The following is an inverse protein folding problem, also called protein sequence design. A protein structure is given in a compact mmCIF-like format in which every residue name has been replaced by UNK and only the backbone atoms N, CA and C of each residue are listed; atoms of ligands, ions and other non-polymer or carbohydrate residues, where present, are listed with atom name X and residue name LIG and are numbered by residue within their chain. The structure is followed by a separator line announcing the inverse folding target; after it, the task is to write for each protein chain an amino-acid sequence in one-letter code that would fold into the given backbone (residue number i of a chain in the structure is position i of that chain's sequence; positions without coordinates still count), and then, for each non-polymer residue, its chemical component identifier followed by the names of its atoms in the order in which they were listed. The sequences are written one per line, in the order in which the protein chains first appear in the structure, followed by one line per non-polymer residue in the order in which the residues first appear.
data_IF_660182913194
#
_entry.id   IF_660182913194
#
_cell.length_a   1.000
_cell.length_b   1.000
_cell.length_c   1.000
_cell.angle_alpha   90.00
_cell.angle_beta   90.00
_cell.angle_gamma   90.00
#
_symmetry.space_group_name_H-M   'P 1'
#
loop_
_entity.id
_entity.type
_entity.pdbx_description
1 polymer ?
#
# COMPACT_ATOMS: atom_id res chain seq x y z
N UNK A 1 15.28 32.69 20.76
CA UNK A 1 14.50 31.67 21.47
C UNK A 1 13.64 30.78 20.41
N UNK A 2 14.35 29.96 19.73
CA UNK A 2 13.93 28.92 18.31
C UNK A 2 13.78 27.75 19.29
N UNK A 3 12.90 27.78 19.94
CA UNK A 3 12.11 26.26 20.00
C UNK A 3 11.59 25.20 18.85
N UNK A 4 13.12 24.99 18.82
CA UNK A 4 13.07 23.88 17.37
C UNK A 4 12.08 23.03 17.27
N UNK A 5 11.36 22.97 16.26
CA UNK A 5 10.23 22.22 15.45
C UNK A 5 10.57 20.52 16.00
N UNK A 6 9.51 20.23 16.82
CA UNK A 6 8.98 18.89 17.00
C UNK A 6 9.08 18.00 15.75
N UNK A 7 8.83 16.96 16.29
CA UNK A 7 9.12 15.50 15.28
C UNK A 7 7.37 15.61 15.01
N UNK A 8 6.76 15.53 15.99
CA UNK A 8 5.29 15.07 15.79
C UNK A 8 4.54 16.51 15.02
N UNK A 9 4.83 17.92 15.65
CA UNK A 9 4.65 19.04 14.21
C UNK A 9 4.60 18.69 13.17
N UNK A 10 5.93 18.32 12.69
CA UNK A 10 6.42 17.96 11.28
C UNK A 10 5.62 16.66 10.47
N UNK A 11 5.10 15.97 11.00
CA UNK A 11 4.33 14.65 11.04
C UNK A 11 3.20 15.16 10.86
N UNK A 12 2.97 15.43 11.65
CA UNK A 12 0.89 16.14 11.89
C UNK A 12 0.58 16.74 10.50
N UNK A 13 1.57 18.04 10.03
CA UNK A 13 1.77 18.65 9.32
C UNK A 13 1.90 17.71 7.60
N UNK A 14 2.44 17.11 7.76
CA UNK A 14 3.14 15.84 6.62
C UNK A 14 1.28 15.09 6.21
N UNK A 15 0.90 14.80 7.24
CA UNK A 15 0.02 13.76 7.10
C UNK A 15 -1.73 14.76 6.76
N UNK A 16 -1.39 15.60 7.15
CA UNK A 16 -2.86 16.74 6.91
C UNK A 16 -2.67 16.64 5.67
N UNK A 17 -1.20 17.15 4.90
CA UNK A 17 -0.76 17.47 3.49
C UNK A 17 -1.03 16.09 2.74
N UNK A 18 -0.67 14.84 3.39
CA UNK A 18 -1.42 13.80 2.63
C UNK A 18 -3.24 13.70 2.44
N UNK A 19 -3.95 13.65 3.75
CA UNK A 19 -5.19 14.03 3.42
C UNK A 19 -5.76 14.68 2.31
N UNK A 20 -5.13 16.11 2.26
CA UNK A 20 -5.78 16.98 1.29
C UNK A 20 -5.18 16.47 0.25
N UNK A 21 -4.27 15.91 -0.37
CA UNK A 21 -3.97 15.14 -1.81
C UNK A 21 -4.47 13.41 -1.98
N UNK A 22 -5.70 13.18 -0.70
CA UNK A 22 -6.73 12.20 -1.00
C UNK A 22 -5.39 11.00 -1.03
N UNK A 23 -4.82 11.14 -0.22
CA UNK A 23 -3.54 9.76 0.06
C UNK A 23 -3.83 8.88 1.29
N UNK A 24 -5.16 9.02 1.61
CA UNK A 24 -5.73 8.60 2.76
C UNK A 24 -5.07 7.58 3.72
N UNK A 25 -5.12 6.30 2.65
CA UNK A 25 -3.88 5.31 3.26
C UNK A 25 -3.01 5.18 3.44
N UNK A 26 -2.05 6.17 3.28
CA UNK A 26 -0.46 6.18 3.05
C UNK A 26 -0.51 7.52 4.18
N UNK A 27 -1.82 8.37 4.71
CA UNK A 27 -1.95 9.07 5.90
C UNK A 27 -1.70 8.05 6.97
N UNK A 28 -2.88 7.21 6.98
CA UNK A 28 -2.70 6.61 8.15
C UNK A 28 -2.08 5.98 8.57
N UNK A 29 -1.21 4.69 7.36
CA UNK A 29 0.50 4.67 7.77
C UNK A 29 1.44 5.52 8.53
N UNK A 30 1.18 7.00 7.72
CA UNK A 30 2.17 7.80 8.54
C UNK A 30 1.87 7.70 10.09
N UNK A 31 0.67 7.91 10.34
CA UNK A 31 -0.01 8.26 11.63
C UNK A 31 0.25 7.02 12.43
N UNK A 32 0.43 5.84 12.15
CA UNK A 32 0.86 4.64 12.36
C UNK A 32 2.21 4.28 13.37
N UNK A 33 2.72 4.88 12.32
CA UNK A 33 4.49 5.06 12.27
C UNK A 33 5.02 5.89 13.48
N UNK A 34 4.40 7.56 13.29
CA UNK A 34 4.02 8.37 14.22
C UNK A 34 4.23 7.81 15.54
N UNK A 35 2.93 7.76 16.15
CA UNK A 35 2.14 6.95 17.21
C UNK A 35 3.58 5.82 18.16
N UNK A 36 3.96 4.65 16.66
CA UNK A 36 5.12 3.64 17.67
C UNK A 36 6.14 4.60 17.99
N UNK A 37 6.53 5.96 17.80
CA UNK A 37 7.88 6.56 17.48
C UNK A 37 7.48 7.52 18.75
N UNK A 38 6.41 7.99 19.19
CA UNK A 38 6.20 8.66 20.03
C UNK A 38 5.90 8.11 21.26
N UNK A 39 5.36 6.47 21.27
CA UNK A 39 5.25 5.57 22.33
C UNK A 39 6.74 5.13 23.10
N UNK A 40 7.46 4.86 21.75
CA UNK A 40 8.79 4.45 22.21
C UNK A 40 9.43 5.94 23.08
N UNK A 41 9.61 6.93 22.67
CA UNK A 41 9.89 8.05 23.73
C UNK A 41 9.52 8.82 24.72
N UNK A 42 8.22 8.06 24.81
CA UNK A 42 7.28 8.45 26.13
C UNK A 42 7.17 9.98 26.09
N UNK A 43 6.89 10.45 24.79
CA UNK A 43 6.43 11.78 24.61
C UNK A 43 6.60 12.35 23.31
N UNK A 44 7.19 13.68 22.84
CA UNK A 44 7.29 14.37 21.51
C UNK A 44 8.62 14.55 22.02
N UNK A 45 9.64 14.64 20.97
CA UNK A 45 11.34 14.69 20.85
C UNK A 45 11.14 16.17 19.79
N UNK A 46 12.17 17.04 20.24
CA UNK A 46 12.91 18.22 19.09
C UNK A 46 13.62 17.13 17.79
N UNK A 47 13.53 17.62 16.98
CA UNK A 47 14.50 17.03 15.14
C UNK A 47 15.73 17.27 16.11
N UNK A 48 16.29 17.76 16.50
CA UNK A 48 17.76 18.46 16.75
C UNK A 48 17.62 17.49 17.47
N UNK A 49 17.44 17.33 18.33
CA UNK A 49 17.63 15.97 19.35
C UNK A 49 17.70 14.14 19.10
N UNK A 50 17.06 14.17 18.07
CA UNK A 50 17.08 12.72 16.86
C UNK A 50 18.40 12.47 16.20
N UNK A 51 19.54 11.92 16.68
CA UNK A 51 20.15 11.43 16.51
C UNK A 51 20.65 10.07 16.25
N UNK A 52 21.71 9.37 15.61
CA UNK A 52 21.77 8.03 14.86
C UNK A 52 21.57 7.39 16.21
N UNK A 53 22.22 7.64 17.26
CA UNK A 53 22.36 6.42 18.71
C UNK A 53 20.39 6.21 19.01
N UNK A 54 19.59 7.41 19.18
CA UNK A 54 18.25 7.16 19.21
C UNK A 54 17.91 6.23 18.13
N UNK A 55 18.06 6.59 16.39
CA UNK A 55 17.44 5.72 15.70
C UNK A 55 17.89 4.13 16.13
N UNK A 56 18.94 3.81 16.71
CA UNK A 56 19.81 2.41 16.43
C UNK A 56 19.08 2.16 17.99
N UNK A 57 18.68 2.67 19.33
CA UNK A 57 17.97 2.25 19.94
C UNK A 57 16.28 2.24 19.91
N UNK A 58 15.69 2.67 18.82
CA UNK A 58 14.13 3.05 18.24
C UNK A 58 14.51 1.28 18.04
N UNK A 59 14.96 0.70 16.76
CA UNK A 59 15.47 -0.33 15.98
C UNK A 59 15.18 -1.33 16.95
N UNK A 60 15.79 -1.45 18.08
CA UNK A 60 16.07 -2.43 18.73
C UNK A 60 14.81 -2.47 19.91
N UNK A 61 14.60 -1.48 20.04
CA UNK A 61 13.15 -1.60 20.95
C UNK A 61 11.67 -2.17 19.98
N UNK A 62 12.00 -1.84 18.54
CA UNK A 62 10.99 -2.46 17.51
C UNK A 62 11.40 -4.18 17.28
N UNK A 63 12.52 -4.47 17.03
CA UNK A 63 12.53 -5.85 17.05
C UNK A 63 12.22 -6.65 18.30
N UNK A 64 12.29 -6.12 19.56
CA UNK A 64 12.03 -6.61 20.56
C UNK A 64 10.08 -7.49 20.56
N UNK A 65 9.44 -6.54 19.85
CA UNK A 65 8.01 -6.85 19.57
C UNK A 65 7.67 -7.89 18.47
N UNK A 66 8.65 -8.44 18.28
CA UNK A 66 8.82 -9.66 17.25
C UNK A 66 8.09 -9.40 16.27
N UNK A 67 8.32 -7.95 15.41
CA UNK A 67 7.03 -7.96 14.38
C UNK A 67 8.20 -8.38 13.09
N UNK A 68 7.79 -8.38 11.82
CA UNK A 68 8.17 -8.95 10.82
C UNK A 68 9.17 -7.75 10.07
N UNK A 69 10.07 -8.46 9.52
CA UNK A 69 11.20 -7.55 9.06
C UNK A 69 10.32 -6.21 8.29
N UNK A 70 9.10 -6.87 7.12
CA UNK A 70 8.61 -5.95 6.53
C UNK A 70 7.61 -4.55 7.27
N UNK A 71 7.51 -5.01 8.52
CA UNK A 71 6.99 -4.08 9.07
C UNK A 71 7.65 -3.21 10.01
N UNK A 72 8.49 -3.69 10.18
CA UNK A 72 9.68 -2.96 10.84
C UNK A 72 10.44 -1.82 9.83
N UNK A 73 10.58 -2.81 8.37
CA UNK A 73 11.27 -1.61 7.76
C UNK A 73 9.95 -0.64 7.19
N UNK A 74 8.78 -0.81 7.18
CA UNK A 74 7.69 -0.03 6.79
C UNK A 74 7.92 1.36 7.97
N UNK A 75 8.09 0.78 8.94
CA UNK A 75 7.90 1.91 10.13
C UNK A 75 9.05 2.90 10.12
N UNK A 76 10.55 2.03 9.86
CA UNK A 76 11.70 2.89 9.85
C UNK A 76 11.82 3.87 8.84
N UNK A 77 11.17 3.50 7.42
CA UNK A 77 11.12 4.24 6.34
C UNK A 77 10.16 5.08 6.47
N UNK A 78 9.07 5.55 7.26
CA UNK A 78 8.47 6.51 7.31
C UNK A 78 9.09 7.42 8.62
N UNK A 79 9.72 7.00 9.26
CA UNK A 79 10.56 7.87 10.61
C UNK A 79 11.03 8.17 9.72
N UNK A 80 12.44 8.16 8.65
CA UNK A 80 13.34 8.42 7.82
C UNK A 80 12.40 9.30 6.73
N UNK A 81 11.57 9.30 6.47
CA UNK A 81 10.58 10.19 5.33
C UNK A 81 10.37 11.35 6.41
N UNK A 82 10.14 11.09 7.37
CA UNK A 82 9.62 12.87 8.46
C UNK A 82 11.10 13.49 8.79
N UNK A 83 12.13 12.23 8.63
CA UNK A 83 13.41 13.57 9.40
C UNK A 83 13.75 13.81 7.90
N UNK A 84 14.14 13.56 6.92
CA UNK A 84 14.44 13.74 5.10
C UNK A 84 13.68 15.13 5.23
N UNK A 85 11.93 14.83 5.11
CA UNK A 85 10.92 16.31 5.12
C UNK A 85 11.58 17.33 5.64
N UNK A 86 11.85 17.56 6.83
CA UNK A 86 12.19 18.08 8.30
C UNK A 86 13.45 18.97 7.39
N UNK A 87 14.78 18.44 6.59
CA UNK A 87 15.74 18.95 6.43
C UNK A 87 15.35 19.72 4.92
N UNK A 88 14.60 18.85 4.10
CA UNK A 88 13.95 19.39 3.02
C UNK A 88 13.43 20.93 2.87
N UNK A 89 12.79 21.38 4.06
CA UNK A 89 12.23 22.43 4.47
C UNK A 89 12.55 23.04 5.23
N UNK A 90 14.01 22.92 5.28
CA UNK A 90 15.03 23.56 5.72
C UNK A 90 14.50 23.72 7.78
N UNK A 91 13.55 22.52 8.20
CA UNK A 91 13.47 23.21 9.53
C UNK A 91 14.14 22.69 10.70
N UNK A 92 15.47 21.94 10.20
CA UNK A 92 15.91 21.16 11.26
C UNK A 92 17.87 21.28 10.20
N UNK A 93 18.76 21.29 10.65
CA UNK A 93 19.99 20.76 10.22
C UNK A 93 20.93 19.56 11.03
N UNK A 94 21.35 18.38 10.46
CA UNK A 94 22.24 17.61 11.18
C UNK A 94 23.88 17.46 10.39
N UNK A 95 24.38 18.04 11.61
CA UNK A 95 25.85 17.27 11.08
C UNK A 95 26.09 16.20 10.36
N UNK A 96 25.68 14.92 10.99
CA UNK A 96 25.37 13.64 10.57
C UNK A 96 23.93 13.21 10.48
N UNK A 97 23.30 12.44 9.72
CA UNK A 97 22.15 11.90 9.56
C UNK A 97 21.57 11.12 10.07
N UNK A 98 20.87 11.26 11.13
CA UNK A 98 20.16 10.24 12.35
C UNK A 98 20.17 9.14 11.48
N UNK A 99 20.03 8.37 10.10
CA UNK A 99 19.84 7.60 9.68
C UNK A 99 21.33 7.00 8.94
N UNK A 100 21.94 7.23 9.09
CA UNK A 100 23.93 7.50 8.92
C UNK A 100 24.29 5.90 8.60
N UNK A 101 24.27 5.68 9.44
CA UNK A 101 24.55 4.05 10.33
C UNK A 101 23.98 2.81 10.18
N UNK A 102 22.51 3.09 10.18
CA UNK A 102 21.36 2.18 9.90
C UNK A 102 20.79 1.62 8.86
N UNK A 103 21.06 0.71 8.36
CA UNK A 103 20.49 0.31 7.16
C UNK A 103 19.15 -0.82 7.70
N UNK A 104 18.11 -0.31 6.84
CA UNK A 104 16.66 -0.27 6.86
C UNK A 104 16.27 -1.88 6.72
N UNK A 105 15.79 -2.47 7.62
CA UNK A 105 16.12 -4.52 7.26
C UNK A 105 15.08 -4.05 6.01
N UNK A 106 15.24 -5.28 4.92
CA UNK A 106 14.32 -5.78 3.92
C UNK A 106 13.64 -7.19 4.05
N UNK A 107 12.38 -7.18 3.79
CA UNK A 107 11.70 -8.38 3.84
C UNK A 107 12.99 -9.63 2.63
N UNK A 108 13.00 -10.36 3.05
CA UNK A 108 13.09 -11.28 2.03
C UNK A 108 11.87 -11.47 1.10
N UNK A 109 12.08 -11.61 -0.30
CA UNK A 109 11.11 -12.12 -1.40
C UNK A 109 10.36 -13.46 -1.57
N UNK A 110 9.22 -13.29 -0.78
CA UNK A 110 8.46 -14.21 -0.84
C UNK A 110 7.78 -15.02 -1.89
N UNK A 111 8.24 -16.52 -2.16
CA UNK A 111 7.50 -16.95 -3.61
C UNK A 111 6.22 -16.91 -3.23
N UNK A 112 5.24 -16.28 -3.89
CA UNK A 112 4.25 -16.46 -4.50
C UNK A 112 2.95 -17.17 -4.83
N UNK A 113 4.21 -17.75 -5.64
CA UNK A 113 3.75 -18.82 -7.23
C UNK A 113 2.31 -20.01 -6.74
N UNK A 114 1.95 -20.05 -7.19
CA UNK A 114 0.89 -20.75 -7.34
C UNK A 114 1.07 -21.85 -8.20
N UNK A 115 1.07 -23.09 -8.00
CA UNK A 115 1.37 -24.21 -8.58
C UNK A 115 0.57 -24.74 -9.70
N UNK A 116 0.70 -24.86 -11.07
CA UNK A 116 -0.39 -25.17 -11.81
C UNK A 116 -1.74 -26.06 -11.45
N UNK A 117 -1.61 -27.22 -10.55
CA UNK A 117 -2.26 -28.33 -10.41
C UNK A 117 -2.93 -27.44 -9.09
N UNK A 118 -3.01 -26.69 -8.53
CA UNK A 118 -3.29 -25.56 -7.60
C UNK A 118 -4.11 -24.81 -8.13
N UNK A 119 -3.67 -24.24 -8.74
CA UNK A 119 -4.57 -23.44 -10.21
C UNK A 119 -5.58 -23.71 -10.50
N UNK A 120 -5.52 -25.06 -10.84
CA UNK A 120 -6.43 -25.87 -11.89
C UNK A 120 -7.64 -25.66 -10.71
N UNK A 121 -7.16 -26.45 -9.50
CA UNK A 121 -8.17 -26.71 -8.50
C UNK A 121 -8.54 -26.02 -8.17
N UNK A 122 -8.34 -24.57 -8.14
CA UNK A 122 -9.23 -23.13 -7.84
C UNK A 122 -10.46 -23.01 -8.98
N UNK A 123 -9.50 -22.93 -10.49
CA UNK A 123 -10.11 -22.44 -11.30
C UNK A 123 -11.77 -23.53 -11.51
N UNK A 124 -11.56 -24.22 -11.12
CA UNK A 124 -12.39 -25.76 -11.20
C UNK A 124 -13.26 -26.26 -10.44
N UNK A 125 -13.08 -25.35 -8.97
CA UNK A 125 -13.45 -26.00 -7.85
C UNK A 125 -14.93 -25.85 -7.99
N UNK A 126 -16.04 -27.39 -7.47
CA UNK A 126 -17.24 -26.66 -6.88
C UNK A 126 -17.56 -26.27 -5.99
N UNK A 127 -18.49 -25.34 -5.37
CA UNK A 127 -19.04 -24.84 -4.35
C UNK A 127 -20.04 -24.52 -3.96
N UNK A 128 -20.41 -24.97 -3.06
CA UNK A 128 -22.14 -24.77 -2.73
C UNK A 128 -22.36 -23.35 -1.67
N UNK A 129 -21.17 -22.29 -1.50
CA UNK A 129 -21.33 -21.14 -0.68
C UNK A 129 -21.16 -20.16 -1.56
N UNK A 130 -22.58 -18.92 -1.57
CA UNK A 130 -22.36 -17.96 -2.17
C UNK A 130 -20.85 -17.34 -2.42
N UNK A 131 -20.95 -17.28 -1.35
CA UNK A 131 -19.27 -16.30 -0.99
C UNK A 131 -18.17 -17.01 -1.37
N UNK A 132 -18.20 -18.12 -1.22
CA UNK A 132 -16.81 -19.11 -2.16
C UNK A 132 -17.14 -18.84 -3.93
N UNK A 133 -18.47 -19.23 -3.59
CA UNK A 133 -18.45 -18.75 -5.50
C UNK A 133 -17.64 -17.43 -6.01
N UNK A 134 -18.49 -16.13 -5.17
CA UNK A 134 -18.11 -14.94 -5.64
C UNK A 134 -16.05 -15.18 -5.64
N UNK A 135 -15.40 -15.50 -4.21
CA UNK A 135 -14.36 -15.57 -4.46
C UNK A 135 -14.01 -15.91 -5.54
N UNK A 136 -14.05 -17.33 -5.81
CA UNK A 136 -13.38 -17.85 -6.89
C UNK A 136 -13.47 -17.15 -8.49
N UNK A 137 -14.66 -16.81 -8.27
CA UNK A 137 -15.13 -16.20 -9.80
C UNK A 137 -14.27 -14.22 -9.84
N UNK A 138 -14.28 -13.96 -8.59
CA UNK A 138 -13.22 -13.00 -8.36
C UNK A 138 -11.61 -13.08 -9.20
N UNK A 139 -11.29 -14.29 -8.07
CA UNK A 139 -9.66 -14.67 -7.83
C UNK A 139 -9.79 -15.06 -10.06
N UNK A 140 -10.94 -15.90 -10.35
CA UNK A 140 -10.17 -16.71 -11.58
C UNK A 140 -10.09 -15.25 -12.77
N UNK A 141 -11.50 -14.21 -12.67
CA UNK A 141 -11.83 -12.88 -13.34
C UNK A 141 -10.19 -12.25 -13.69
N UNK A 142 -9.61 -11.84 -12.21
CA UNK A 142 -8.25 -11.70 -12.27
C UNK A 142 -7.03 -12.43 -12.84
N UNK A 143 -7.33 -13.91 -12.66
CA UNK A 143 -6.58 -14.47 -13.84
C UNK A 143 -6.07 -14.79 -15.08
N UNK A 144 -7.75 -14.80 -15.89
CA UNK A 144 -7.85 -14.31 -16.89
C UNK A 144 -7.80 -13.14 -17.31
N UNK A 145 -8.03 -12.29 -16.78
CA UNK A 145 -7.53 -10.11 -17.27
C UNK A 145 -5.97 -10.22 -16.67
N UNK A 146 -5.12 -11.58 -16.78
CA UNK A 146 -3.57 -10.93 -16.62
C UNK A 146 -3.16 -10.53 -15.26
N UNK A 147 -3.99 -10.81 -14.04
CA UNK A 147 -3.50 -10.80 -13.09
C UNK A 147 -3.97 -9.01 -12.63
N UNK A 148 -5.50 -8.89 -12.95
CA UNK A 148 -5.59 -7.56 -12.66
C UNK A 148 -5.80 -7.28 -11.46
N UNK A 149 -4.82 -6.50 -10.60
CA UNK A 149 -5.41 -5.80 -8.83
C UNK A 149 -7.40 -5.64 -8.69
N UNK A 150 -7.59 -6.41 -7.64
CA UNK A 150 -8.58 -6.35 -7.26
C UNK A 150 -9.58 -4.81 -7.09
N UNK A 151 -8.58 -4.04 -6.82
CA UNK A 151 -9.09 -2.23 -6.90
C UNK A 151 -9.64 -2.16 -8.65
N UNK A 152 -7.88 -2.18 -8.88
CA UNK A 152 -8.95 -1.81 -10.47
C UNK A 152 -9.86 -2.55 -11.03
N UNK A 153 -10.15 -4.01 -10.88
CA UNK A 153 -11.31 -4.90 -11.73
C UNK A 153 -12.42 -4.30 -11.10
N UNK A 154 -12.68 -3.83 -9.61
CA UNK A 154 -14.07 -3.73 -9.02
C UNK A 154 -14.65 -2.47 -9.79
N UNK A 155 -13.87 -1.28 -10.27
CA UNK A 155 -13.58 -0.22 -10.78
C UNK A 155 -13.90 -0.19 -12.52
N UNK A 156 -13.95 -1.02 -13.04
CA UNK A 156 -13.44 -1.48 -14.10
C UNK A 156 -15.14 -1.53 -14.77
N UNK A 157 -15.35 -0.64 -16.71
CA UNK A 157 -16.70 -1.21 -17.25
C UNK A 157 -16.43 -1.95 -17.87
N UNK A 158 -17.24 -2.83 -17.94
CA UNK A 158 -17.25 -4.43 -18.62
C UNK A 158 -18.13 -4.38 -19.91
N UNK A 159 -19.08 -3.26 -20.17
CA UNK A 159 -19.89 -3.10 -21.29
C UNK A 159 -19.18 -3.43 -22.49
N UNK A 160 -18.40 -3.07 -22.82
CA UNK A 160 -17.42 -3.92 -24.01
C UNK A 160 -17.11 -5.38 -23.56
N UNK A 161 -17.29 -6.30 -24.84
CA UNK A 161 -16.89 -7.88 -24.38
C UNK A 161 -16.02 -8.38 -24.72
N UNK A 162 -15.56 -7.20 -25.73
CA UNK A 162 -14.24 -7.97 -26.44
C UNK A 162 -12.91 -7.29 -25.96
N UNK A 163 -12.73 -6.19 -25.76
CA UNK A 163 -11.53 -6.15 -25.00
C UNK A 163 -12.28 -4.86 -23.66
N UNK A 164 -11.25 -4.88 -22.33
CA UNK A 164 -11.60 -4.20 -21.63
C UNK A 164 -9.71 -3.19 -21.55
N UNK A 165 -10.44 -1.86 -21.46
CA UNK A 165 -9.72 -0.58 -21.25
C UNK A 165 -9.56 0.25 -19.63
N UNK A 166 -8.74 0.25 -19.08
CA UNK A 166 -8.12 0.81 -17.73
C UNK A 166 -7.01 1.46 -18.06
N UNK A 167 -6.80 2.18 -16.78
CA UNK A 167 -5.71 3.27 -16.09
C UNK A 167 -4.96 2.41 -14.87
N UNK A 168 -4.19 2.15 -14.32
CA UNK A 168 -4.02 1.30 -12.96
C UNK A 168 -4.12 2.41 -11.80
N UNK A 169 -4.53 2.09 -10.88
CA UNK A 169 -5.07 3.34 -10.01
C UNK A 169 -3.89 3.19 -8.97
N UNK A 170 -2.92 2.46 -8.73
CA UNK A 170 -1.76 3.13 -8.01
C UNK A 170 -0.64 3.60 -8.87
N UNK A 171 -1.00 4.03 -9.68
CA UNK A 171 0.41 4.50 -10.71
C UNK A 171 -0.55 5.92 -11.49
N UNK A 172 -1.69 6.22 -11.23
CA UNK A 172 -2.62 7.59 -11.62
C UNK A 172 -1.78 8.60 -10.48
N UNK A 173 -1.40 9.58 -11.15
CA UNK A 173 -0.88 10.65 -10.62
C UNK A 173 1.19 10.78 -9.89
N UNK A 174 1.18 9.59 -10.40
CA UNK A 174 2.64 9.48 -10.41
C UNK A 174 4.02 9.68 -11.46
N UNK A 175 2.92 9.65 -12.99
CA UNK A 175 3.69 9.85 -14.10
C UNK A 175 2.09 10.72 -15.01
N UNK A 176 2.88 11.58 -16.00
CA UNK A 176 2.17 12.44 -16.23
C UNK A 176 1.50 11.61 -17.22
N UNK A 177 1.79 10.39 -18.00
CA UNK A 177 1.01 9.28 -18.69
C UNK A 177 0.59 8.58 -18.30
N UNK A 178 -0.22 8.55 -17.78
CA UNK A 178 -1.04 6.98 -17.43
C UNK A 178 -1.30 6.43 -18.11
N UNK A 179 -0.23 4.91 -18.84
CA UNK A 179 -0.57 4.03 -19.84
C UNK A 179 -2.08 3.67 -19.70
N UNK A 180 -2.69 3.67 -20.71
CA UNK A 180 -3.73 2.93 -20.42
C UNK A 180 -3.40 1.45 -21.36
N UNK A 181 -4.19 0.66 -20.58
CA UNK A 181 -3.66 -0.86 -20.53
C UNK A 181 -5.12 -1.44 -21.19
N UNK A 182 -4.82 -1.71 -22.23
CA UNK A 182 -6.10 -2.69 -23.23
C UNK A 182 -5.87 -4.49 -22.88
N UNK A 183 -7.07 -4.65 -23.00
CA UNK A 183 -6.62 -6.63 -22.81
C UNK A 183 -7.64 -7.09 -23.58
N UNK A 184 -7.70 -7.63 -23.97
CA UNK A 184 -8.64 -8.65 -24.72
C UNK A 184 -9.25 -9.52 -23.60
N UNK A 185 -10.69 -9.46 -23.69
CA UNK A 185 -11.71 -10.30 -23.03
C UNK A 185 -11.83 -11.61 -23.35
N UNK A 186 -11.25 -12.74 -22.46
CA UNK A 186 -11.02 -14.02 -22.90
C UNK A 186 -12.15 -14.50 -22.41
N UNK A 187 -12.74 -15.56 -23.39
CA UNK A 187 -14.07 -16.70 -23.24
C UNK A 187 -14.42 -17.06 -21.87
N UNK A 188 -13.66 -17.47 -21.03
CA UNK A 188 -13.97 -17.45 -19.44
C UNK A 188 -14.26 -16.76 -18.62
N UNK A 189 -13.70 -15.48 -19.30
CA UNK A 189 -13.75 -14.09 -17.93
C UNK A 189 -15.35 -13.71 -18.83
N UNK A 190 -15.09 -13.29 -19.78
CA UNK A 190 -17.00 -13.44 -20.82
C UNK A 190 -17.99 -13.68 -20.05
N UNK A 191 -17.70 -15.48 -19.45
CA UNK A 191 -18.70 -15.81 -18.91
C UNK A 191 -18.77 -15.00 -17.61
N UNK A 192 -17.69 -14.95 -16.56
CA UNK A 192 -17.63 -14.65 -15.21
C UNK A 192 -18.33 -13.34 -15.40
N UNK A 193 -18.49 -12.40 -16.08
CA UNK A 193 -18.59 -10.48 -16.53
C UNK A 193 -20.26 -11.25 -16.75
N UNK A 194 -20.59 -11.87 -17.60
CA UNK A 194 -21.86 -11.96 -17.77
C UNK A 194 -22.59 -12.50 -16.51
N UNK A 195 -21.85 -13.56 -15.75
CA UNK A 195 -22.94 -13.56 -14.26
C UNK A 195 -23.16 -12.08 -13.30
N UNK A 196 -21.93 -11.68 -13.27
CA UNK A 196 -21.79 -10.44 -12.12
C UNK A 196 -21.55 -9.07 -12.87
N UNK A 197 -21.93 -8.72 -13.35
CA UNK A 197 -21.98 -7.18 -13.77
C UNK A 197 -23.37 -7.12 -14.09
N UNK A 198 -23.16 -5.88 -13.79
CA UNK A 198 -24.87 -5.19 -13.67
C UNK A 198 -24.88 -4.28 -14.86
N UNK A 199 -25.49 -4.59 -15.72
CA UNK A 199 -26.02 -3.75 -17.24
C UNK A 199 -26.15 -2.07 -17.54
N UNK A 200 -26.83 -1.80 -15.83
CA UNK A 200 -26.59 0.33 -15.37
C UNK A 200 -25.73 0.04 -15.43
N UNK A 201 -24.37 -0.07 -14.49
CA UNK A 201 -23.46 0.51 -13.96
C UNK A 201 -21.69 0.14 -14.90
N UNK A 202 -22.29 -0.97 -15.55
CA UNK A 202 -20.98 -1.87 -16.22
C UNK A 202 -20.30 -2.36 -15.34
N UNK A 203 -20.70 -2.27 -14.32
CA UNK A 203 -19.26 -2.96 -13.09
C UNK A 203 -20.10 -3.91 -12.68
N UNK A 204 -18.85 -5.05 -12.05
CA UNK A 204 -19.23 -5.99 -10.95
C UNK A 204 -20.13 -5.44 -9.69
N UNK A 205 -21.37 -6.56 -10.01
CA UNK A 205 -22.00 -6.52 -8.27
C UNK A 205 -22.63 -7.79 -7.84
N UNK A 206 -22.36 -8.09 -6.39
CA UNK A 206 -21.89 -9.09 -6.03
C UNK A 206 -23.38 -9.24 -4.86
N UNK A 207 -24.30 -7.73 -5.10
CA UNK A 207 -25.19 -7.86 -4.34
C UNK A 207 -26.39 -8.68 -4.43
N UNK A 208 -27.21 -9.63 -3.67
CA UNK A 208 -28.00 -10.56 -3.92
C UNK A 208 -28.79 -10.12 -3.08
#
# INVERSE_FOLDING_TARGET
DTQGESFKSVCDAYIEELFKNSKTNYANMMRESEAHFLKFLRGDVRLVDITPELIEQYAAYLEKKNWSRATLGIVMRNTRTIINRAIKKRKVSYNVHPFVDYSIPQSPVRDVSIRLESLSKILNAEVDSNYLSVARDLFSLSFYLGGINMTDLMDMDFRNSRYIQYSRKKIMGRTSNANVIILPVHEKAACIIAKWMNPRTGKLDFHY
#
